data_IF_835160249147
#
_entry.id   IF_835160249147
#
_cell.length_a   1.000
_cell.length_b   1.000
_cell.length_c   1.000
_cell.angle_alpha   90.00
_cell.angle_beta   90.00
_cell.angle_gamma   90.00
#
_symmetry.space_group_name_H-M   'P 1'
#
loop_
_entity.id
_entity.type
_entity.pdbx_description
1 polymer ?
#
# COMPACT_ATOMS: atom_id res chain seq x y z
N UNK A 1 30.57 52.67 -56.14
CA UNK A 1 30.65 51.51 -55.17
C UNK A 1 29.64 52.11 -54.01
N UNK A 2 28.80 53.28 -53.79
CA UNK A 2 28.18 53.27 -52.37
C UNK A 2 27.01 52.69 -52.28
N UNK A 3 25.86 52.42 -53.13
CA UNK A 3 24.74 51.77 -53.33
C UNK A 3 24.47 50.31 -52.81
N UNK A 4 25.65 49.83 -53.06
CA UNK A 4 25.49 47.91 -53.07
C UNK A 4 25.58 48.04 -51.21
N UNK A 5 26.46 48.74 -50.95
CA UNK A 5 26.71 48.67 -49.21
C UNK A 5 25.54 49.06 -48.53
N UNK A 6 24.54 49.81 -48.60
CA UNK A 6 23.66 50.84 -47.74
C UNK A 6 22.51 49.28 -48.08
N UNK A 7 22.31 48.45 -48.78
CA UNK A 7 21.18 47.25 -48.56
C UNK A 7 21.57 46.75 -48.52
N UNK A 8 22.76 45.88 -48.39
CA UNK A 8 23.11 45.18 -47.14
C UNK A 8 23.08 45.41 -45.63
N UNK A 9 23.32 46.49 -45.62
CA UNK A 9 23.42 46.84 -44.26
C UNK A 9 21.96 47.34 -43.36
N UNK A 10 20.92 47.57 -44.64
CA UNK A 10 19.55 47.85 -44.27
C UNK A 10 19.04 46.19 -44.07
N UNK A 11 19.30 45.09 -44.70
CA UNK A 11 18.91 43.76 -44.95
C UNK A 11 19.32 43.18 -43.67
N UNK A 12 20.63 43.16 -43.17
CA UNK A 12 20.99 42.80 -41.95
C UNK A 12 20.70 43.50 -40.62
N UNK A 13 19.82 44.72 -40.53
CA UNK A 13 19.26 45.40 -39.62
C UNK A 13 17.51 44.87 -39.52
N UNK A 14 17.23 44.71 -40.54
CA UNK A 14 15.56 44.30 -40.53
C UNK A 14 15.65 42.44 -39.98
N UNK A 15 16.72 41.86 -40.73
CA UNK A 15 17.21 40.69 -40.45
C UNK A 15 17.43 40.41 -38.61
N UNK A 16 17.91 41.41 -37.66
CA UNK A 16 18.29 41.18 -36.37
C UNK A 16 17.05 41.84 -35.80
N UNK A 17 16.15 42.82 -36.30
CA UNK A 17 15.00 43.32 -35.67
C UNK A 17 14.09 42.13 -35.87
N UNK A 18 13.77 41.44 -36.85
CA UNK A 18 12.66 40.57 -36.90
C UNK A 18 13.07 39.28 -36.13
N UNK A 19 14.83 38.42 -35.96
CA UNK A 19 15.04 37.63 -34.85
C UNK A 19 14.55 38.22 -33.46
N UNK A 20 14.83 39.18 -33.27
CA UNK A 20 14.41 39.73 -31.36
C UNK A 20 12.45 39.40 -31.28
N UNK A 21 11.86 39.99 -32.63
CA UNK A 21 10.72 39.70 -32.27
C UNK A 21 9.92 38.27 -32.03
N UNK A 22 10.91 37.45 -33.06
CA UNK A 22 10.29 36.27 -33.44
C UNK A 22 10.82 35.10 -31.71
N UNK A 23 11.89 35.84 -31.84
CA UNK A 23 12.71 34.90 -30.54
C UNK A 23 12.05 35.12 -28.24
N UNK A 24 10.98 36.43 -28.96
CA UNK A 24 10.30 37.17 -27.65
C UNK A 24 9.01 36.21 -27.97
N UNK A 25 8.30 35.73 -29.13
CA UNK A 25 7.23 34.77 -29.12
C UNK A 25 7.37 33.55 -29.04
N UNK A 26 8.19 33.00 -28.73
CA UNK A 26 8.14 31.32 -28.23
C UNK A 26 8.11 30.86 -26.96
N UNK A 27 8.07 32.11 -25.83
CA UNK A 27 7.73 31.78 -24.38
C UNK A 27 6.46 31.80 -24.65
N UNK A 28 5.36 31.79 -24.97
CA UNK A 28 4.30 31.20 -24.53
C UNK A 28 4.56 29.80 -23.66
N UNK A 29 4.71 30.18 -22.03
CA UNK A 29 4.59 28.83 -21.13
C UNK A 29 3.38 28.41 -21.27
N UNK A 30 3.30 27.08 -21.84
CA UNK A 30 2.00 26.53 -21.49
C UNK A 30 1.32 26.05 -20.20
N UNK A 31 0.70 27.28 -20.25
CA UNK A 31 -0.14 27.45 -18.92
C UNK A 31 -1.53 26.27 -19.08
N UNK A 32 -1.21 25.31 -18.33
CA UNK A 32 -1.99 24.33 -17.72
C UNK A 32 -3.53 25.00 -17.71
N UNK A 33 -4.53 24.86 -18.38
CA UNK A 33 -6.14 25.50 -17.97
C UNK A 33 -6.17 24.88 -17.09
N UNK A 34 -5.71 25.22 -15.39
CA UNK A 34 -6.57 24.84 -14.08
C UNK A 34 -7.16 25.71 -14.09
N UNK A 35 -8.59 25.73 -13.81
CA UNK A 35 -10.12 26.24 -13.32
C UNK A 35 -9.81 26.13 -11.82
N UNK A 36 -9.04 26.15 -11.18
CA UNK A 36 -9.14 26.15 -10.12
C UNK A 36 -8.31 28.05 -9.78
N UNK A 37 -8.92 28.63 -8.84
CA UNK A 37 -7.92 29.71 -8.33
C UNK A 37 -6.56 29.35 -7.96
N UNK A 38 -5.25 29.53 -8.42
CA UNK A 38 -3.83 29.10 -7.97
C UNK A 38 -4.17 29.48 -6.40
N UNK A 39 -4.41 28.53 -5.45
CA UNK A 39 -4.39 28.68 -4.20
C UNK A 39 -2.73 28.67 -3.97
N UNK A 40 -2.35 29.82 -3.88
CA UNK A 40 -0.76 30.03 -3.43
C UNK A 40 -0.95 28.95 -2.06
N UNK A 41 -0.70 27.70 -2.09
CA UNK A 41 -0.78 27.37 -1.04
C UNK A 41 0.72 26.61 -0.73
N UNK A 42 1.20 27.64 0.13
CA UNK A 42 2.33 27.70 1.05
C UNK A 42 1.84 26.67 2.61
N UNK A 43 3.04 25.53 2.36
CA UNK A 43 3.18 24.41 3.34
C UNK A 43 4.15 24.12 4.36
N UNK A 44 3.93 23.95 5.62
CA UNK A 44 4.61 24.33 6.63
C UNK A 44 5.61 23.18 6.77
N UNK A 45 6.79 23.50 6.51
CA UNK A 45 7.92 22.39 6.61
C UNK A 45 7.90 22.22 8.10
N UNK A 46 7.65 21.27 8.55
CA UNK A 46 7.95 21.22 9.96
C UNK A 46 9.31 19.98 10.31
N UNK A 47 9.96 20.00 11.06
CA UNK A 47 11.43 19.58 11.58
C UNK A 47 10.71 17.70 11.43
N UNK A 48 11.26 17.10 10.85
CA UNK A 48 11.16 15.57 10.65
C UNK A 48 11.65 14.65 11.93
N UNK A 49 10.63 13.56 12.01
CA UNK A 49 10.93 12.65 12.98
C UNK A 49 12.55 11.47 12.42
N UNK A 50 13.47 11.81 12.73
CA UNK A 50 14.65 10.79 11.64
C UNK A 50 14.43 9.34 12.94
N UNK A 51 14.12 9.14 14.02
CA UNK A 51 14.13 7.88 14.93
C UNK A 51 12.44 8.37 15.60
N UNK A 52 12.07 6.92 15.34
CA UNK A 52 10.69 6.74 16.55
C UNK A 52 11.39 7.25 18.07
N UNK A 53 12.24 7.25 18.32
CA UNK A 53 12.51 7.85 19.54
C UNK A 53 13.23 9.55 19.42
N UNK A 54 13.12 10.15 18.64
CA UNK A 54 13.61 11.25 18.67
C UNK A 54 12.87 12.41 18.82
N UNK A 55 13.05 12.75 20.33
CA UNK A 55 12.08 14.60 20.74
C UNK A 55 13.00 15.82 19.86
N UNK A 56 14.08 15.98 19.93
CA UNK A 56 14.70 17.05 19.31
C UNK A 56 16.33 16.85 18.24
N UNK A 57 16.24 17.96 17.32
CA UNK A 57 17.01 17.56 16.55
C UNK A 57 18.05 18.66 16.35
N UNK A 58 19.44 18.95 15.62
CA UNK A 58 20.06 20.01 15.23
C UNK A 58 19.92 20.13 13.86
N UNK A 59 19.71 21.67 13.18
CA UNK A 59 19.92 21.80 11.52
C UNK A 59 21.90 22.13 11.40
N UNK A 60 22.21 21.19 10.90
CA UNK A 60 23.79 21.47 10.47
C UNK A 60 24.09 23.05 9.37
N UNK A 61 23.32 22.82 8.53
CA UNK A 61 23.04 23.37 7.28
C UNK A 61 22.12 23.30 6.07
N UNK A 62 21.84 24.21 5.93
CA UNK A 62 20.90 24.33 4.62
C UNK A 62 21.30 24.52 3.38
N UNK A 63 21.19 23.63 2.44
CA UNK A 63 21.28 23.18 0.91
C UNK A 63 20.86 23.99 0.29
N UNK A 64 19.67 24.66 0.52
CA UNK A 64 18.67 25.30 -0.21
C UNK A 64 18.27 26.60 0.34
N UNK A 65 18.39 27.45 -0.48
CA UNK A 65 18.11 29.07 -0.04
C UNK A 65 16.41 29.61 -0.36
N UNK A 66 16.04 30.35 0.63
CA UNK A 66 14.56 31.61 0.72
C UNK A 66 15.38 31.81 -1.06
N UNK A 67 13.87 31.20 -1.80
CA UNK A 67 13.62 31.68 -3.53
C UNK A 67 14.20 30.69 -3.89
N UNK A 68 14.68 29.78 -4.12
CA UNK A 68 15.30 28.77 -4.37
C UNK A 68 14.58 27.83 -5.13
N UNK A 69 13.96 27.34 -6.39
CA UNK A 69 13.72 25.97 -6.70
C UNK A 69 14.77 24.63 -6.27
N UNK A 70 13.75 23.64 -6.11
CA UNK A 70 14.15 22.27 -5.63
C UNK A 70 13.34 21.37 -6.31
N UNK A 71 13.92 20.32 -6.24
CA UNK A 71 13.05 18.82 -6.89
C UNK A 71 13.06 17.89 -6.28
N UNK A 72 12.14 16.88 -6.11
CA UNK A 72 11.76 15.88 -5.34
C UNK A 72 13.19 14.95 -5.62
N UNK A 73 13.52 14.91 -4.40
CA UNK A 73 15.18 13.99 -4.36
C UNK A 73 16.37 15.04 -4.00
N UNK A 74 16.11 16.51 -3.91
CA UNK A 74 17.47 17.05 -3.72
C UNK A 74 16.94 17.36 -2.47
N UNK A 75 18.27 17.41 -1.87
CA UNK A 75 18.94 17.65 -0.02
C UNK A 75 18.75 19.45 -0.36
N UNK A 76 17.49 19.34 1.16
CA UNK A 76 17.28 20.61 1.44
C UNK A 76 18.23 20.73 2.59
N UNK A 77 18.21 20.07 3.80
CA UNK A 77 19.30 20.58 4.22
C UNK A 77 19.94 19.25 5.38
N UNK A 78 21.16 19.62 6.26
CA UNK A 78 21.60 18.67 6.81
C UNK A 78 21.22 18.73 7.86
N UNK A 79 20.44 17.55 9.33
CA UNK A 79 20.08 17.47 10.06
C UNK A 79 21.22 16.51 11.06
N UNK A 80 21.73 17.40 12.21
CA UNK A 80 22.78 16.26 13.18
C UNK A 80 21.84 15.94 14.25
N UNK A 81 21.80 14.98 14.25
CA UNK A 81 20.81 14.27 16.02
C UNK A 81 21.90 13.24 16.52
N UNK A 82 21.68 12.53 18.01
CA UNK A 82 22.15 12.52 19.14
C UNK A 82 23.21 10.56 18.36
N UNK A 83 22.30 10.33 17.48
CA UNK A 83 22.76 9.48 16.93
C UNK A 83 23.50 9.33 15.59
N UNK A 84 23.39 10.36 14.93
CA UNK A 84 23.98 10.56 13.26
C UNK A 84 23.55 11.96 12.73
N UNK A 85 24.12 12.13 11.53
CA UNK A 85 24.19 13.11 10.56
C UNK A 85 22.58 12.50 9.76
N UNK A 86 22.09 13.32 9.41
CA UNK A 86 21.30 12.83 8.22
C UNK A 86 20.77 14.05 7.21
N UNK A 87 20.86 13.79 6.24
CA UNK A 87 20.24 14.60 4.89
C UNK A 87 18.79 14.63 4.65
N UNK A 88 18.26 15.37 4.95
CA UNK A 88 16.74 15.51 4.20
C UNK A 88 16.36 15.80 3.06
N UNK A 89 15.85 14.97 2.48
CA UNK A 89 15.19 15.41 1.10
C UNK A 89 13.89 15.66 0.52
N UNK A 90 13.82 16.67 -0.31
CA UNK A 90 13.01 17.27 -1.08
C UNK A 90 11.70 15.59 -1.50
N UNK A 91 10.40 15.53 -0.89
CA UNK A 91 9.72 14.85 -1.31
C UNK A 91 8.64 15.00 -2.72
N UNK A 92 8.79 16.26 -3.00
CA UNK A 92 8.21 16.86 -3.96
C UNK A 92 8.81 18.21 -5.12
N UNK A 93 8.47 18.45 -5.49
CA UNK A 93 8.82 19.44 -6.42
C UNK A 93 7.93 21.18 -6.13
N UNK A 94 9.07 21.89 -5.63
CA UNK A 94 8.42 23.12 -4.88
C UNK A 94 10.52 24.52 -5.34
N UNK A 95 9.20 25.32 -4.29
CA UNK A 95 9.99 26.43 -3.86
C UNK A 95 10.70 26.79 -2.66
N UNK A 96 11.65 27.24 -1.98
CA UNK A 96 11.56 27.52 -0.74
C UNK A 96 11.09 28.99 -0.39
N UNK A 97 9.90 28.86 0.18
CA UNK A 97 9.73 29.96 0.31
C UNK A 97 10.07 31.39 1.53
N UNK A 98 10.60 30.92 2.86
CA UNK A 98 10.89 31.23 4.03
C UNK A 98 11.27 30.12 5.04
N UNK A 99 12.55 30.14 5.42
CA UNK A 99 13.34 29.89 6.71
C UNK A 99 13.14 30.68 8.04
N UNK A 100 12.67 29.59 8.68
CA UNK A 100 12.17 30.43 9.91
C UNK A 100 13.34 29.35 11.24
N UNK A 101 14.07 28.40 10.94
CA UNK A 101 14.75 28.26 11.82
C UNK A 101 16.52 27.93 11.31
N UNK A 102 17.51 28.94 11.70
CA UNK A 102 19.05 29.02 10.87
C UNK A 102 19.71 27.92 10.61
N UNK A 103 20.56 28.02 10.05
CA UNK A 103 22.17 27.18 9.86
C UNK A 103 22.60 27.41 11.73
N UNK A 104 23.01 26.26 11.92
CA UNK A 104 23.34 25.76 13.06
C UNK A 104 22.09 25.70 14.31
N UNK A 105 21.09 25.66 13.74
CA UNK A 105 19.96 26.18 15.24
C UNK A 105 20.37 24.99 16.37
N UNK A 106 20.22 24.01 17.53
CA UNK A 106 20.13 23.91 18.27
C UNK A 106 18.69 23.26 18.96
N UNK A 107 18.64 22.04 19.48
CA UNK A 107 17.58 21.40 20.20
C UNK A 107 15.80 22.11 19.55
N UNK A 108 16.12 22.12 18.00
CA UNK A 108 14.80 21.69 17.53
C UNK A 108 13.53 20.33 17.92
N UNK A 109 12.60 20.69 18.04
CA UNK A 109 11.45 19.58 18.96
C UNK A 109 11.15 19.28 17.46
N UNK A 110 10.91 18.10 17.49
CA UNK A 110 10.09 17.46 16.26
C UNK A 110 8.84 17.77 16.17
N UNK A 111 8.35 18.01 14.67
CA UNK A 111 7.26 18.78 14.65
C UNK A 111 7.08 20.55 15.06
N UNK A 112 7.99 20.88 15.15
CA UNK A 112 8.48 22.47 15.11
C UNK A 112 8.56 22.59 13.81
N UNK A 113 7.57 24.10 13.12
CA UNK A 113 8.21 24.85 12.01
C UNK A 113 9.25 25.24 11.41
N UNK A 114 10.12 24.68 10.65
CA UNK A 114 11.38 25.22 10.55
C UNK A 114 11.43 25.97 9.09
N UNK A 115 10.36 25.80 8.05
CA UNK A 115 10.21 26.35 7.07
C UNK A 115 8.84 26.63 6.56
N UNK A 116 8.73 27.24 4.97
CA UNK A 116 7.81 27.23 4.54
C UNK A 116 8.38 27.09 2.69
N UNK A 117 7.23 25.82 1.93
CA UNK A 117 7.28 25.63 1.08
C UNK A 117 6.27 25.88 -0.06
N UNK A 118 6.78 27.01 -0.81
CA UNK A 118 5.46 26.58 -2.35
C UNK A 118 6.00 25.89 -3.46
N UNK A 119 4.51 26.15 -3.69
CA UNK A 119 4.10 25.03 -5.32
C UNK A 119 5.03 25.33 -6.53
N UNK A 120 5.81 24.59 -7.29
CA UNK A 120 6.40 25.24 -8.21
C UNK A 120 5.91 26.25 -8.91
N UNK A 121 6.47 27.51 -9.18
CA UNK A 121 6.24 28.39 -10.29
C UNK A 121 5.63 29.56 -9.44
N UNK A 122 5.65 29.38 -7.62
CA UNK A 122 5.00 30.48 -7.02
C UNK A 122 6.10 31.48 -6.92
N UNK A 123 6.12 33.06 -6.37
CA UNK A 123 6.80 33.89 -6.53
C UNK A 123 6.65 34.43 -4.81
N UNK A 124 7.76 33.91 -4.10
CA UNK A 124 7.85 34.02 -2.78
C UNK A 124 7.72 35.09 -2.48
N UNK A 125 7.83 36.33 -2.92
CA UNK A 125 6.92 37.97 -2.51
C UNK A 125 5.66 37.77 -2.51
N UNK A 126 4.82 36.88 -2.86
CA UNK A 126 3.44 36.72 -2.89
C UNK A 126 2.21 36.03 -1.78
N UNK A 127 3.56 35.11 -1.18
CA UNK A 127 3.01 34.14 -0.24
C UNK A 127 2.28 34.34 0.68
N UNK A 128 1.10 34.01 1.07
CA UNK A 128 0.47 34.67 2.71
C UNK A 128 0.93 33.04 3.52
N UNK A 129 2.09 33.44 4.50
CA UNK A 129 2.61 32.15 5.57
C UNK A 129 1.14 31.69 6.49
N UNK A 130 1.32 30.70 6.43
CA UNK A 130 0.12 29.81 7.41
C UNK A 130 0.13 30.37 9.03
N UNK A 131 -0.40 30.16 9.61
CA UNK A 131 -0.56 30.46 10.57
C UNK A 131 0.29 29.38 11.75
N UNK A 132 1.25 29.25 12.79
CA UNK A 132 1.89 28.18 13.67
C UNK A 132 0.95 27.38 14.43
N UNK A 133 0.41 26.67 14.30
CA UNK A 133 0.30 25.50 15.15
C UNK A 133 0.44 25.02 16.58
N UNK A 134 2.01 25.22 16.25
CA UNK A 134 2.97 24.68 17.72
C UNK A 134 2.25 25.53 18.94
N UNK A 135 1.22 25.35 19.98
CA UNK A 135 1.29 25.13 21.19
C UNK A 135 1.30 24.29 21.87
N UNK A 136 2.26 24.60 22.61
CA UNK A 136 3.30 23.91 23.95
C UNK A 136 2.07 22.82 24.45
N UNK A 137 2.88 21.40 24.25
CA UNK A 137 2.77 20.55 25.30
C UNK A 137 3.85 20.69 26.45
N UNK A 138 3.17 21.18 27.60
CA UNK A 138 3.85 21.14 29.29
C UNK A 138 3.28 20.13 29.64
N UNK A 139 4.21 19.01 30.07
CA UNK A 139 3.87 18.11 31.08
C UNK A 139 5.16 17.99 32.26
N UNK A 140 4.42 18.07 33.66
CA UNK A 140 5.76 18.72 34.38
C UNK A 140 6.66 17.37 35.15
N UNK A 141 7.93 17.87 35.34
CA UNK A 141 8.47 17.24 36.66
C UNK A 141 10.23 18.08 37.16
N UNK A 142 10.10 18.05 37.90
CA UNK A 142 11.74 18.30 39.27
C UNK A 142 12.54 19.51 38.26
N UNK A 143 12.55 20.38 39.31
CA UNK A 143 13.85 20.97 39.61
C UNK A 143 14.05 21.40 40.86
N UNK A 144 15.42 20.55 41.63
CA UNK A 144 15.48 21.02 43.48
C UNK A 144 16.47 21.85 43.39
N UNK A 145 16.64 22.87 43.79
CA UNK A 145 17.47 23.63 44.81
C UNK A 145 18.75 23.85 44.52
N UNK A 146 19.39 25.44 44.50
CA UNK A 146 18.91 26.11 45.66
C UNK A 146 19.71 27.25 45.61
N UNK A 147 19.68 28.46 46.66
CA UNK A 147 20.26 29.02 47.47
C UNK A 147 19.60 30.28 46.96
N UNK A 148 19.78 31.68 47.76
CA UNK A 148 19.49 32.09 49.02
C UNK A 148 19.71 33.43 49.53
N UNK A 149 18.53 34.16 50.15
CA UNK A 149 18.33 34.96 51.53
C UNK A 149 17.26 36.26 51.81
N UNK A 150 17.62 35.52 53.32
CA UNK A 150 16.82 36.69 53.78
C UNK A 150 15.40 37.12 54.37
N UNK A 151 14.19 36.80 55.07
CA UNK A 151 14.45 36.89 56.51
C UNK A 151 12.82 37.00 57.03
N UNK A 152 12.46 36.21 57.69
CA UNK A 152 11.39 36.84 58.63
C UNK A 152 9.96 36.90 58.75
N UNK A 153 9.42 36.12 59.68
CA UNK A 153 9.14 35.29 60.58
C UNK A 153 7.50 34.87 61.14
N UNK A 154 7.58 33.88 61.61
CA UNK A 154 6.23 33.45 62.59
C UNK A 154 4.94 32.88 61.82
N UNK A 155 4.22 31.58 62.27
CA UNK A 155 4.34 30.94 63.40
C UNK A 155 3.43 29.78 63.59
N UNK A 156 3.43 28.21 63.69
CA UNK A 156 2.90 27.48 64.73
C UNK A 156 2.99 26.23 64.45
N UNK A 157 4.05 25.84 65.04
CA UNK A 157 4.22 24.49 64.94
C UNK A 157 3.88 23.23 65.75
N UNK A 158 3.63 21.87 65.42
CA UNK A 158 4.25 21.38 66.47
C UNK A 158 2.98 20.21 66.69
N UNK A 159 3.40 18.36 66.38
CA UNK A 159 3.55 17.66 67.73
C UNK A 159 2.29 17.00 67.60
N UNK A 160 2.44 15.89 67.74
CA UNK A 160 3.07 14.67 67.64
C UNK A 160 2.53 13.12 67.98
N UNK A 161 2.75 12.35 67.07
CA UNK A 161 3.37 10.92 67.50
C UNK A 161 2.70 10.04 68.32
N UNK A 162 2.44 9.03 67.88
CA UNK A 162 2.51 7.90 67.93
C UNK A 162 1.48 6.53 68.63
N UNK A 163 1.16 5.45 67.96
CA UNK A 163 0.76 4.00 68.49
C UNK A 163 -0.27 3.31 69.01
N UNK A 164 -0.90 2.48 68.30
CA UNK A 164 -0.95 0.99 68.33
C UNK A 164 -2.37 0.41 68.93
N UNK A 165 -2.69 -0.44 68.15
CA UNK A 165 -3.87 -1.14 68.39
C UNK A 165 -4.34 -2.68 69.26
N UNK A 166 -5.18 -3.21 69.57
CA UNK A 166 -5.28 -4.52 69.32
C UNK A 166 -6.88 -4.69 68.63
N UNK A 167 -7.13 -5.25 67.35
CA UNK A 167 -8.53 -6.71 67.80
C UNK A 167 -9.21 -6.50 66.60
N UNK A 168 -9.30 -7.42 65.50
CA UNK A 168 -10.34 -7.32 64.59
C UNK A 168 -11.51 -8.57 65.21
N UNK A 169 -12.48 -8.79 64.82
CA UNK A 169 -12.94 -9.63 63.29
C UNK A 169 -13.81 -8.98 62.55
N UNK A 170 -13.67 -9.09 61.16
CA UNK A 170 -14.20 -9.49 60.16
C UNK A 170 -15.83 -9.29 60.19
N UNK A 171 -16.56 -8.85 59.22
CA UNK A 171 -16.78 -9.27 57.90
C UNK A 171 -17.76 -7.96 57.35
N UNK A 172 -17.79 -8.06 55.72
CA UNK A 172 -18.87 -7.72 54.78
C UNK A 172 -18.68 -5.99 54.30
N UNK A 173 -17.96 -5.69 53.60
CA UNK A 173 -18.68 -4.67 52.59
C UNK A 173 -19.37 -4.79 51.66
N UNK A 174 -20.02 -3.94 51.30
CA UNK A 174 -21.04 -3.90 50.30
C UNK A 174 -20.77 -3.09 49.24
N UNK A 175 -20.92 -3.15 48.20
CA UNK A 175 -20.82 -2.67 46.99
C UNK A 175 -21.59 -1.94 46.63
N UNK A 176 -20.99 -0.36 46.54
CA UNK A 176 -21.92 0.51 45.47
C UNK A 176 -21.53 1.90 45.51
N UNK A 177 -20.67 2.23 44.40
CA UNK A 177 -20.76 3.65 43.85
C UNK A 177 -20.76 3.41 42.59
N UNK A 178 -21.91 3.71 42.08
CA UNK A 178 -22.48 3.61 40.52
C UNK A 178 -22.40 5.20 40.35
N UNK A 179 -21.85 6.09 39.03
CA UNK A 179 -22.51 7.32 38.54
C UNK A 179 -23.80 7.30 38.56
N UNK A 180 -24.50 7.86 38.84
CA UNK A 180 -25.79 7.87 38.76
C UNK A 180 -26.22 8.72 37.18
N UNK A 181 -26.57 8.22 36.30
CA UNK A 181 -27.64 8.87 35.37
C UNK A 181 -28.31 8.00 34.54
N UNK A 182 -29.53 8.41 35.45
CA UNK A 182 -30.60 8.10 34.65
C UNK A 182 -31.41 9.44 34.44
N UNK A 183 -32.65 9.09 33.58
CA UNK A 183 -32.65 10.60 32.58
C UNK A 183 -33.64 11.12 33.66
N UNK A 184 -33.21 12.54 33.93
CA UNK A 184 -34.06 12.91 34.51
C UNK A 184 -34.27 14.91 34.14
N UNK A 185 -35.66 15.54 33.64
CA UNK A 185 -35.93 16.67 33.27
C UNK A 185 -36.34 16.74 31.66
N UNK A 186 -36.87 16.64 31.04
CA UNK A 186 -38.20 16.72 29.82
C UNK A 186 -37.07 18.38 29.80
N UNK A 187 -36.34 18.57 28.55
CA UNK A 187 -36.23 19.34 27.76
C UNK A 187 -34.42 19.54 27.67
N UNK A 188 -33.87 20.64 26.95
CA UNK A 188 -32.50 20.38 26.83
C UNK A 188 -31.64 21.53 28.35
N UNK A 189 -30.73 20.89 28.29
CA UNK A 189 -30.21 21.69 29.49
C UNK A 189 -29.46 22.88 29.28
N UNK A 190 -29.96 24.37 29.74
CA UNK A 190 -29.75 25.44 29.36
C UNK A 190 -28.61 25.87 29.42
N UNK A 191 -27.45 25.03 30.56
CA UNK A 191 -26.38 25.39 30.95
C UNK A 191 -25.44 25.44 29.60
N UNK A 192 -25.42 24.91 28.82
CA UNK A 192 -24.63 24.26 27.81
C UNK A 192 -24.98 24.24 26.24
N UNK A 193 -24.63 25.43 25.20
CA UNK A 193 -24.86 25.62 24.15
C UNK A 193 -24.71 24.87 23.19
N UNK A 194 -25.78 24.85 22.25
CA UNK A 194 -26.52 24.08 21.38
C UNK A 194 -25.21 23.37 20.17
N UNK A 195 -25.22 22.36 20.02
CA UNK A 195 -24.22 21.94 18.93
C UNK A 195 -24.77 23.08 17.88
N UNK A 196 -22.71 23.07 16.96
CA UNK A 196 -22.93 23.93 15.19
C UNK A 196 -23.89 22.99 14.35
N UNK A 197 -24.16 21.88 14.37
CA UNK A 197 -24.82 20.78 13.57
C UNK A 197 -26.41 21.11 14.39
N UNK A 198 -26.93 21.47 15.16
CA UNK A 198 -27.93 21.44 15.66
C UNK A 198 -28.53 22.97 15.67
N UNK A 199 -27.28 23.85 15.68
CA UNK A 199 -28.09 25.46 15.28
C UNK A 199 -27.99 25.83 13.66
N UNK A 200 -26.97 24.56 12.91
CA UNK A 200 -27.39 24.80 11.48
C UNK A 200 -28.97 24.49 11.24
N UNK A 201 -29.05 23.09 11.69
CA UNK A 201 -30.71 22.65 11.44
C UNK A 201 -31.91 23.56 12.02
N UNK A 202 -31.77 23.98 13.34
CA UNK A 202 -32.85 24.75 13.69
C UNK A 202 -32.63 25.93 12.40
N UNK A 203 -31.85 26.65 12.37
CA UNK A 203 -32.26 27.84 11.11
C UNK A 203 -32.38 27.25 10.05
N UNK A 204 -31.97 26.26 9.38
CA UNK A 204 -32.42 25.48 7.73
C UNK A 204 -33.89 25.40 8.31
N UNK A 205 -34.37 24.90 8.74
CA UNK A 205 -36.26 23.82 9.22
C UNK A 205 -36.64 25.26 9.55
N UNK A 206 -36.70 26.50 10.15
CA UNK A 206 -36.64 27.57 10.56
C UNK A 206 -37.71 27.28 12.11
N UNK A 207 -37.26 26.37 12.84
CA UNK A 207 -38.13 26.26 14.65
C UNK A 207 -37.39 27.27 15.25
N UNK A 208 -38.62 27.82 16.59
CA UNK A 208 -38.30 28.98 16.72
C UNK A 208 -37.61 28.08 18.06
N UNK A 209 -36.33 28.95 18.76
CA UNK A 209 -36.08 28.84 19.62
C UNK A 209 -36.77 28.37 21.08
N UNK A 210 -38.33 28.63 21.36
CA UNK A 210 -39.16 28.18 22.60
C UNK A 210 -39.36 26.86 22.25
N UNK A 211 -39.24 25.96 20.69
CA UNK A 211 -39.65 24.85 20.91
C UNK A 211 -38.47 23.65 20.81
N UNK A 212 -37.56 24.25 21.09
CA UNK A 212 -35.91 24.27 21.00
C UNK A 212 -36.06 23.45 23.03
N UNK A 213 -36.52 24.13 23.59
CA UNK A 213 -36.85 23.64 25.39
C UNK A 213 -37.57 22.39 24.98
N UNK A 214 -38.08 22.63 24.33
CA UNK A 214 -39.55 21.13 24.34
C UNK A 214 -38.85 20.14 23.64
N UNK A 215 -37.74 19.70 23.05
CA UNK A 215 -37.12 18.59 22.40
C UNK A 215 -36.75 17.94 23.85
N UNK A 216 -37.05 17.18 23.59
CA UNK A 216 -36.11 15.68 24.69
C UNK A 216 -34.57 15.31 23.97
N UNK A 217 -33.84 16.00 25.21
CA UNK A 217 -32.72 15.68 24.92
C UNK A 217 -31.79 14.01 25.15
N UNK A 218 -31.38 13.82 24.25
CA UNK A 218 -31.03 11.98 24.50
C UNK A 218 -28.79 12.39 24.80
N UNK A 219 -28.53 13.29 24.32
CA UNK A 219 -26.89 13.79 24.09
C UNK A 219 -26.70 13.97 25.81
N UNK A 220 -24.96 13.65 25.95
CA UNK A 220 -24.31 13.54 27.15
C UNK A 220 -24.44 15.00 27.82
N UNK A 221 -24.64 14.75 29.15
CA UNK A 221 -25.22 16.08 29.92
C UNK A 221 -26.75 16.07 29.91
N UNK A 222 -27.51 15.85 28.94
CA UNK A 222 -28.62 16.57 28.57
C UNK A 222 -28.57 17.72 27.48
N UNK A 223 -27.96 17.30 26.56
CA UNK A 223 -27.58 18.02 25.58
C UNK A 223 -28.46 17.86 24.35
N UNK A 224 -29.10 19.16 23.14
CA UNK A 224 -29.88 18.50 21.92
C UNK A 224 -28.35 17.61 21.06
N UNK A 225 -29.12 16.60 20.71
CA UNK A 225 -28.75 15.93 19.52
C UNK A 225 -29.06 16.27 18.10
N UNK A 226 -28.32 16.36 16.64
CA UNK A 226 -28.82 16.41 15.33
C UNK A 226 -29.82 15.56 15.24
N UNK A 227 -29.96 14.30 15.83
CA UNK A 227 -30.90 13.05 15.78
C UNK A 227 -32.12 13.13 16.33
N UNK A 228 -32.09 14.03 18.00
CA UNK A 228 -33.17 14.34 18.46
C UNK A 228 -34.26 15.80 17.50
N UNK A 229 -33.10 16.84 16.53
CA UNK A 229 -34.29 17.59 16.28
C UNK A 229 -34.73 16.84 14.92
N UNK A 230 -34.24 15.70 14.65
CA UNK A 230 -34.54 15.21 13.60
C UNK A 230 -35.75 14.44 13.31
N UNK A 231 -35.69 13.55 14.58
CA UNK A 231 -36.77 12.92 15.02
C UNK A 231 -38.18 13.62 15.51
N UNK A 232 -37.98 15.12 16.10
CA UNK A 232 -38.96 15.90 16.12
C UNK A 232 -39.61 16.73 14.79
N UNK A 233 -38.54 16.62 13.66
CA UNK A 233 -39.27 16.59 12.40
C UNK A 233 -39.79 15.31 11.80
N UNK A 234 -39.78 14.05 12.36
CA UNK A 234 -40.51 13.33 12.24
C UNK A 234 -39.65 12.33 10.95
N UNK A 235 -38.47 13.04 10.42
CA UNK A 235 -37.93 12.40 9.62
C UNK A 235 -37.02 11.09 10.03
N UNK A 236 -37.00 10.88 11.25
CA UNK A 236 -36.33 9.54 11.50
C UNK A 236 -37.63 9.08 13.15
N UNK A 237 -37.37 7.99 13.47
CA UNK A 237 -38.59 7.31 14.44
C UNK A 237 -38.03 7.90 15.47
N UNK A 238 -39.01 8.35 16.40
CA UNK A 238 -38.48 9.32 17.93
C UNK A 238 -37.85 8.47 18.80
N UNK A 239 -37.86 6.99 18.80
CA UNK A 239 -36.87 6.40 19.91
C UNK A 239 -35.39 6.35 19.07
N UNK A 240 -34.91 6.43 18.28
CA UNK A 240 -33.81 6.50 17.13
C UNK A 240 -32.64 6.37 17.94
N UNK A 241 -32.43 8.18 18.54
CA UNK A 241 -31.90 8.56 19.35
C UNK A 241 -31.49 7.65 20.35
N UNK A 242 -32.15 7.53 21.12
CA UNK A 242 -31.92 6.78 22.76
C UNK A 242 -31.69 5.30 22.60
N UNK A 243 -32.10 4.37 21.32
CA UNK A 243 -31.64 3.23 21.39
C UNK A 243 -30.15 3.16 20.44
N UNK A 244 -29.71 4.34 20.06
CA UNK A 244 -28.69 4.58 19.24
C UNK A 244 -27.88 4.48 20.64
N UNK A 245 -27.38 5.59 21.66
CA UNK A 245 -26.57 5.89 22.74
C UNK A 245 -26.85 4.68 23.49
N UNK A 246 -28.41 4.04 23.86
CA UNK A 246 -27.87 2.84 24.41
C UNK A 246 -26.81 1.87 23.56
N UNK A 247 -27.05 1.25 22.83
CA UNK A 247 -26.20 0.52 21.56
C UNK A 247 -24.64 0.64 22.07
N UNK A 248 -24.21 2.44 22.13
CA UNK A 248 -23.21 2.79 22.26
C UNK A 248 -23.01 2.56 23.56
N UNK A 249 -23.28 2.65 24.66
CA UNK A 249 -22.84 2.24 25.99
C UNK A 249 -22.74 0.59 25.93
N UNK A 250 -23.60 0.14 25.22
CA UNK A 250 -23.39 -1.36 25.34
C UNK A 250 -21.49 -1.56 25.03
N UNK A 251 -21.83 -1.23 23.84
CA UNK A 251 -20.39 -1.44 22.67
C UNK A 251 -19.36 -0.70 23.42
N UNK A 252 -19.20 0.33 23.91
CA UNK A 252 -17.76 0.45 24.67
C UNK A 252 -17.59 0.24 26.08
N UNK A 253 -18.11 -0.59 26.66
CA UNK A 253 -17.99 -1.59 27.68
C UNK A 253 -17.32 -2.90 27.01
N UNK A 254 -15.70 -3.11 26.68
CA UNK A 254 -15.26 -4.18 26.34
C UNK A 254 -15.80 -4.87 28.21
N UNK A 255 -16.11 -6.10 27.55
CA UNK A 255 -16.03 -7.25 28.76
C UNK A 255 -14.98 -7.72 28.52
N UNK A 256 -13.79 -7.45 29.62
CA UNK A 256 -12.38 -8.49 29.45
C UNK A 256 -12.08 -9.57 30.51
N UNK A 257 -13.76 -10.14 31.00
CA UNK A 257 -13.55 -10.79 32.27
C UNK A 257 -12.93 -12.30 31.65
N UNK A 258 -13.47 -12.36 30.23
CA UNK A 258 -13.17 -14.01 29.94
C UNK A 258 -11.68 -13.75 29.19
N UNK A 259 -10.78 -13.15 29.20
CA UNK A 259 -9.30 -13.17 28.76
C UNK A 259 -8.73 -14.23 29.32
N UNK A 260 -8.17 -15.56 28.68
CA UNK A 260 -7.63 -15.94 29.09
C UNK A 260 -5.82 -15.69 28.77
N UNK A 261 -5.38 -15.54 29.47
CA UNK A 261 -4.43 -15.70 28.94
C UNK A 261 -3.51 -16.68 28.60
N UNK A 262 -2.93 -16.89 27.44
CA UNK A 262 -2.20 -18.17 26.60
C UNK A 262 -0.83 -18.06 27.61
N UNK A 263 -0.76 -19.01 28.18
CA UNK A 263 0.65 -19.02 28.97
C UNK A 263 1.98 -19.12 28.24
N UNK A 264 2.26 -17.71 28.70
CA UNK A 264 3.91 -17.17 28.02
C UNK A 264 4.95 -18.04 28.28
N UNK A 265 5.28 -19.07 27.56
CA UNK A 265 6.64 -19.97 27.10
C UNK A 265 7.55 -19.27 28.21
N UNK A 266 7.65 -19.65 29.24
CA UNK A 266 8.99 -19.47 30.20
C UNK A 266 10.48 -19.54 28.76
N UNK A 267 11.02 -18.59 28.39
CA UNK A 267 12.26 -19.17 28.32
C UNK A 267 13.43 -19.56 28.89
N UNK A 268 13.77 -20.63 28.65
CA UNK A 268 14.42 -21.79 29.62
C UNK A 268 15.91 -21.23 29.82
N UNK A 269 16.26 -21.00 30.97
CA UNK A 269 17.91 -20.37 30.69
C UNK A 269 19.04 -21.17 30.20
N UNK A 270 20.02 -20.72 29.09
CA UNK A 270 21.07 -21.21 28.65
C UNK A 270 21.98 -22.06 29.67
N UNK A 271 21.91 -23.47 29.48
CA UNK A 271 23.46 -24.50 30.05
C UNK A 271 23.60 -25.74 29.32
N UNK A 272 24.83 -25.58 28.73
CA UNK A 272 25.49 -26.81 28.92
C UNK A 272 24.88 -27.65 27.69
N UNK A 273 25.58 -28.13 26.30
CA UNK A 273 25.95 -28.86 25.95
C UNK A 273 26.00 -30.18 25.34
N UNK A 274 24.74 -30.85 24.88
CA UNK A 274 24.41 -31.88 24.18
C UNK A 274 23.88 -31.85 23.13
N UNK A 275 23.99 -32.39 22.15
CA UNK A 275 23.73 -32.47 21.02
C UNK A 275 22.36 -31.43 19.69
N UNK A 276 22.67 -30.81 19.21
CA UNK A 276 21.44 -29.88 18.49
C UNK A 276 20.78 -30.93 18.15
N UNK A 277 19.27 -31.01 18.33
CA UNK A 277 18.46 -31.72 17.70
C UNK A 277 18.71 -31.38 16.02
N UNK A 278 18.57 -31.90 15.29
CA UNK A 278 18.51 -31.31 13.97
C UNK A 278 17.79 -30.44 13.62
N UNK A 279 17.58 -29.50 12.72
CA UNK A 279 16.49 -28.32 12.55
C UNK A 279 15.35 -29.01 11.65
N UNK A 280 13.88 -29.42 12.66
CA UNK A 280 13.16 -30.11 12.17
C UNK A 280 12.78 -29.22 10.57
N UNK A 281 12.99 -30.14 9.64
CA UNK A 281 12.92 -29.40 8.04
C UNK A 281 11.68 -29.31 7.90
N UNK A 282 11.50 -28.00 7.86
CA UNK A 282 10.56 -26.95 7.20
C UNK A 282 9.69 -27.74 6.68
N UNK A 283 8.44 -28.39 7.10
CA UNK A 283 7.87 -29.36 6.51
C UNK A 283 7.56 -28.80 4.54
N UNK A 284 7.87 -29.19 4.10
CA UNK A 284 7.24 -29.00 2.50
C UNK A 284 6.21 -28.09 2.28
N UNK A 285 6.22 -27.46 2.23
CA UNK A 285 4.34 -26.85 1.75
C UNK A 285 3.85 -27.90 1.04
N UNK A 286 2.92 -29.17 0.92
CA UNK A 286 2.31 -29.69 0.36
C UNK A 286 1.56 -29.10 -0.78
N UNK A 287 2.65 -29.05 -1.93
CA UNK A 287 2.53 -28.20 -3.16
C UNK A 287 1.70 -29.44 -3.97
N UNK A 288 0.42 -29.19 -4.57
CA UNK A 288 -0.04 -30.17 -5.61
C UNK A 288 0.10 -29.13 -7.12
N UNK A 289 0.25 -30.45 -8.00
CA UNK A 289 0.20 -29.93 -9.58
C UNK A 289 -0.83 -30.88 -9.99
N UNK A 290 -1.29 -29.48 -10.88
CA UNK A 290 -2.66 -30.02 -11.91
C UNK A 290 -2.34 -29.64 -12.85
N UNK A 291 -3.03 -31.25 -14.05
CA UNK A 291 -2.51 -30.38 -15.67
C UNK A 291 -4.43 -30.96 -16.14
N UNK A 292 -4.19 -30.18 -17.48
CA UNK A 292 -5.28 -29.78 -18.24
C UNK A 292 -4.73 -29.68 -19.60
N UNK A 293 -5.22 -30.49 -20.70
CA UNK A 293 -4.87 -30.64 -22.07
C UNK A 293 -5.69 -29.69 -23.08
N UNK A 294 -5.25 -29.08 -23.40
CA UNK A 294 -6.05 -28.15 -24.36
C UNK A 294 -5.50 -27.53 -25.67
N UNK A 295 -6.51 -28.06 -26.52
CA UNK A 295 -5.90 -27.47 -28.16
C UNK A 295 -6.06 -25.45 -28.30
N UNK A 296 -5.50 -25.97 -29.29
CA UNK A 296 -5.35 -23.99 -29.48
C UNK A 296 -5.29 -24.05 -31.26
N UNK A 297 -6.38 -25.35 -31.78
CA UNK A 297 -6.97 -24.73 -33.25
C UNK A 297 -7.84 -23.77 -33.48
N UNK A 298 -8.73 -23.41 -32.43
CA UNK A 298 -9.52 -22.46 -33.06
C UNK A 298 -9.04 -21.11 -32.92
N UNK A 299 -7.69 -20.89 -32.29
CA UNK A 299 -7.45 -19.76 -31.57
C UNK A 299 -6.57 -18.99 -33.00
N UNK A 300 -5.86 -20.57 -33.95
CA UNK A 300 -5.15 -20.11 -34.88
C UNK A 300 -6.01 -19.83 -36.36
N UNK A 301 -7.34 -20.39 -36.24
CA UNK A 301 -7.79 -19.90 -36.90
C UNK A 301 -8.50 -19.05 -36.98
N UNK A 302 -8.77 -18.27 -35.64
CA UNK A 302 -8.85 -16.72 -35.58
C UNK A 302 -7.78 -16.18 -36.07
N UNK A 303 -6.58 -16.48 -35.46
CA UNK A 303 -5.20 -15.67 -35.99
C UNK A 303 -5.46 -15.77 -37.65
N UNK A 304 -5.75 -17.08 -38.24
CA UNK A 304 -5.74 -16.62 -39.92
C UNK A 304 -6.94 -15.81 -40.32
N UNK A 305 -7.96 -15.70 -39.78
CA UNK A 305 -9.00 -14.89 -40.74
C UNK A 305 -8.73 -13.53 -40.38
N UNK A 306 -7.96 -13.00 -39.24
CA UNK A 306 -7.41 -11.51 -38.68
C UNK A 306 -6.57 -11.16 -39.62
N UNK A 307 -5.65 -12.25 -39.95
CA UNK A 307 -4.19 -12.00 -40.90
C UNK A 307 -5.22 -11.35 -42.45
N UNK A 308 -6.02 -12.67 -42.68
CA UNK A 308 -6.86 -12.42 -44.05
C UNK A 308 -7.75 -11.42 -44.12
N UNK A 309 -8.38 -10.70 -42.85
CA UNK A 309 -9.31 -9.47 -42.83
C UNK A 309 -8.42 -8.27 -42.55
N UNK A 310 -7.78 -8.25 -41.70
CA UNK A 310 -6.67 -7.07 -41.31
C UNK A 310 -5.50 -6.65 -41.97
N UNK A 311 -5.07 -7.90 -42.30
CA UNK A 311 -3.58 -7.87 -42.56
C UNK A 311 -2.11 -7.60 -41.46
N UNK A 312 -3.44 -7.52 -40.07
CA UNK A 312 -2.60 -7.51 -38.92
C UNK A 312 -2.22 -8.85 -38.30
N UNK A 313 -1.29 -9.30 -37.65
CA UNK A 313 -1.33 -10.72 -36.94
C UNK A 313 -0.66 -10.47 -35.31
N UNK A 314 -1.82 -10.65 -34.52
CA UNK A 314 -2.20 -11.03 -33.13
C UNK A 314 -1.09 -12.14 -32.82
N UNK A 315 -0.28 -11.81 -32.27
CA UNK A 315 0.57 -13.11 -31.57
C UNK A 315 -0.03 -13.75 -30.55
N UNK A 316 0.40 -15.24 -30.50
CA UNK A 316 -0.14 -16.50 -30.12
C UNK A 316 -0.18 -15.99 -28.54
N UNK A 317 0.87 -15.19 -28.20
CA UNK A 317 0.94 -15.00 -26.46
C UNK A 317 -0.19 -13.85 -25.94
N UNK A 318 -0.65 -12.67 -26.72
CA UNK A 318 -1.58 -12.41 -26.64
C UNK A 318 -3.09 -13.11 -26.36
N UNK A 319 -3.28 -13.92 -26.84
CA UNK A 319 -4.20 -14.38 -26.82
C UNK A 319 -4.09 -15.34 -25.46
N UNK A 320 -3.18 -16.16 -25.15
CA UNK A 320 -2.69 -17.01 -23.74
C UNK A 320 -2.68 -15.87 -22.75
N UNK A 321 -1.82 -14.72 -22.91
CA UNK A 321 -2.28 -13.54 -21.67
C UNK A 321 -3.46 -13.10 -21.32
N UNK A 322 -4.43 -12.55 -22.20
CA UNK A 322 -5.81 -12.52 -22.15
C UNK A 322 -6.98 -13.35 -21.56
N UNK A 323 -6.23 -14.53 -22.14
CA UNK A 323 -7.23 -16.29 -21.35
C UNK A 323 -6.63 -16.48 -20.03
N UNK A 324 -5.14 -15.80 -19.72
CA UNK A 324 -5.34 -16.08 -18.58
C UNK A 324 -6.01 -15.29 -17.74
N UNK A 325 -5.44 -14.01 -18.21
CA UNK A 325 -6.24 -12.39 -17.13
C UNK A 325 -7.89 -12.81 -16.64
N UNK A 326 -8.34 -13.19 -17.84
CA UNK A 326 -9.97 -13.24 -17.71
C UNK A 326 -10.35 -14.70 -16.78
N UNK A 327 -9.28 -15.60 -17.15
CA UNK A 327 -10.02 -17.00 -15.97
C UNK A 327 -9.43 -16.60 -14.42
N UNK A 328 -8.25 -15.91 -14.53
CA UNK A 328 -8.14 -15.35 -13.41
C UNK A 328 -9.13 -14.25 -12.58
N UNK A 329 -10.03 -13.60 -13.12
CA UNK A 329 -11.65 -13.07 -12.69
C UNK A 329 -12.26 -14.08 -12.24
N UNK A 330 -12.77 -13.53 -10.77
CA UNK A 330 -14.40 -14.31 -10.61
C UNK A 330 -14.14 -15.81 -9.92
N UNK A 331 -12.70 -16.14 -9.34
CA UNK A 331 -12.20 -17.26 -8.84
C UNK A 331 -13.13 -17.92 -7.61
N UNK A 332 -13.42 -19.00 -7.23
CA UNK A 332 -13.98 -19.36 -6.39
C UNK A 332 -13.24 -19.07 -5.08
N UNK A 333 -13.41 -18.59 -3.92
CA UNK A 333 -12.54 -18.46 -3.01
C UNK A 333 -11.95 -19.99 -2.20
N UNK A 334 -10.79 -19.35 -1.69
CA UNK A 334 -9.90 -21.14 -0.88
C UNK A 334 -10.67 -21.15 0.27
N UNK A 335 -10.79 -22.36 0.99
CA UNK A 335 -11.48 -22.85 1.73
C UNK A 335 -11.21 -22.08 3.33
N UNK A 336 -11.39 -21.42 4.40
CA UNK A 336 -10.71 -20.85 5.12
C UNK A 336 -9.60 -19.75 5.14
N UNK A 337 -10.45 -18.95 4.51
CA UNK A 337 -9.89 -17.66 3.89
C UNK A 337 -10.98 -16.97 5.07
N UNK A 338 -9.96 -15.71 5.80
CA UNK A 338 -10.18 -14.99 6.60
C UNK A 338 -10.84 -14.00 5.70
N UNK A 339 -12.19 -13.56 6.84
CA UNK A 339 -12.86 -12.04 5.56
C UNK A 339 -11.90 -11.01 5.96
N UNK A 340 -11.99 -10.00 4.54
CA UNK A 340 -11.51 -9.06 4.63
C UNK A 340 -12.03 -8.03 5.73
N UNK A 341 -10.52 -6.76 5.63
CA UNK A 341 -11.32 -5.31 6.48
C UNK A 341 -12.27 -5.31 5.62
N UNK A 342 -12.63 -4.78 4.95
CA UNK A 342 -13.40 -4.44 3.92
C UNK A 342 -15.19 -5.44 3.67
N UNK A 343 -14.85 -6.90 3.55
CA UNK A 343 -16.14 -7.83 4.14
C UNK A 343 -16.59 -7.50 5.75
N UNK A 344 -15.53 -7.23 6.93
CA UNK A 344 -16.04 -7.28 8.03
C UNK A 344 -16.70 -5.50 8.29
N UNK A 345 -15.96 -4.79 7.61
CA UNK A 345 -16.87 -3.23 7.47
C UNK A 345 -17.91 -3.30 6.97
N UNK A 346 -18.60 -3.94 5.82
CA UNK A 346 -19.69 -4.19 5.13
C UNK A 346 -20.18 -5.21 5.85
N UNK A 347 -19.84 -5.99 6.22
CA UNK A 347 -21.34 -6.63 7.62
C UNK A 347 -21.41 -6.05 8.61
N UNK A 348 -20.35 -4.66 9.30
CA UNK A 348 -20.72 -3.72 10.40
C UNK A 348 -21.68 -2.65 9.27
N UNK A 349 -21.92 -2.33 8.02
CA UNK A 349 -23.18 -1.82 7.45
C UNK A 349 -24.00 -2.71 7.16
N UNK A 350 -24.59 -3.88 7.49
CA UNK A 350 -25.50 -4.53 7.41
C UNK A 350 -25.61 -5.06 5.84
N UNK A 351 -24.43 -4.88 5.02
CA UNK A 351 -24.22 -5.30 3.50
C UNK A 351 -23.27 -6.92 3.71
N UNK A 352 -24.05 -7.61 4.15
CA UNK A 352 -23.61 -9.08 4.52
C UNK A 352 -23.14 -9.95 3.31
N UNK A 353 -23.44 -9.13 2.30
CA UNK A 353 -22.39 -9.77 0.74
C UNK A 353 -20.94 -10.45 1.04
N UNK A 354 -21.02 -11.39 1.70
CA UNK A 354 -19.49 -11.96 0.96
C UNK A 354 -19.45 -11.95 -0.01
N UNK A 355 -18.19 -11.58 -0.61
CA UNK A 355 -17.95 -12.08 -2.22
C UNK A 355 -17.34 -13.41 -2.46
N UNK A 356 -18.85 -13.84 -3.07
CA UNK A 356 -18.27 -15.99 -2.95
C UNK A 356 -16.77 -15.99 -3.85
N UNK A 357 -16.54 -14.90 -4.83
CA UNK A 357 -15.79 -15.16 -5.42
C UNK A 357 -14.79 -14.19 -5.77
N UNK A 358 -13.25 -14.26 -5.90
CA UNK A 358 -12.07 -13.57 -5.88
C UNK A 358 -11.19 -13.99 -6.79
N UNK A 359 -10.64 -12.50 -7.34
CA UNK A 359 -9.49 -12.57 -8.37
C UNK A 359 -8.21 -13.42 -7.87
N UNK A 360 -7.98 -14.19 -8.15
CA UNK A 360 -6.71 -15.05 -8.95
C UNK A 360 -5.32 -14.82 -9.09
N UNK A 361 -4.25 -15.14 -8.97
CA UNK A 361 -3.33 -14.87 -9.64
C UNK A 361 -2.06 -15.90 -10.05
N UNK A 362 -2.89 -17.06 -10.66
CA UNK A 362 -2.71 -17.88 -11.53
C UNK A 362 -1.47 -18.06 -12.81
N UNK A 363 -0.52 -18.27 -12.90
CA UNK A 363 0.30 -18.47 -14.09
C UNK A 363 0.49 -19.69 -14.42
N UNK A 364 -0.46 -20.60 -15.55
CA UNK A 364 -0.15 -21.94 -16.02
C UNK A 364 1.24 -22.02 -16.65
N UNK A 365 1.70 -23.31 -16.72
CA UNK A 365 3.25 -23.70 -17.29
C UNK A 365 2.66 -24.39 -18.38
N UNK A 366 3.29 -24.13 -19.67
CA UNK A 366 2.68 -24.55 -20.79
C UNK A 366 3.69 -25.59 -21.58
N UNK A 367 3.22 -26.68 -21.76
CA UNK A 367 4.28 -28.16 -22.11
C UNK A 367 3.50 -28.75 -23.40
N UNK A 368 4.07 -28.56 -24.54
CA UNK A 368 3.69 -28.84 -25.91
C UNK A 368 4.35 -30.04 -25.99
N UNK A 369 3.26 -30.91 -26.48
CA UNK A 369 3.68 -32.33 -26.16
C UNK A 369 4.02 -32.60 -28.13
N UNK A 370 5.09 -32.81 -28.81
CA UNK A 370 4.59 -32.68 -30.31
C UNK A 370 4.49 -34.34 -30.48
N UNK A 371 3.52 -34.17 -30.81
CA UNK A 371 3.14 -36.15 -31.40
C UNK A 371 3.69 -36.65 -32.59
N UNK A 372 5.27 -36.99 -32.57
CA UNK A 372 5.84 -37.37 -33.56
C UNK A 372 4.69 -38.53 -34.46
N UNK A 373 4.62 -38.06 -35.60
CA UNK A 373 3.68 -39.09 -36.52
C UNK A 373 3.90 -40.27 -36.48
N UNK A 374 2.86 -41.04 -35.65
CA UNK A 374 2.81 -42.31 -35.72
C UNK A 374 1.99 -42.38 -37.38
N UNK A 375 2.63 -42.65 -38.17
CA UNK A 375 2.78 -43.57 -39.62
C UNK A 375 2.85 -44.81 -39.23
N UNK A 376 1.15 -45.50 -39.20
CA UNK A 376 1.26 -46.98 -39.39
C UNK A 376 2.62 -47.71 -39.53
N UNK A 377 2.98 -48.88 -39.60
CA UNK A 377 3.15 -50.04 -39.68
C UNK A 377 3.97 -50.35 -41.08
N UNK A 378 5.48 -50.60 -41.30
CA UNK A 378 5.79 -51.72 -42.27
C UNK A 378 6.63 -52.70 -40.62
N UNK A 379 6.16 -53.78 -41.03
CA UNK A 379 6.84 -54.83 -40.58
C UNK A 379 8.55 -54.95 -40.82
N UNK A 380 8.92 -55.15 -39.87
CA UNK A 380 10.54 -55.94 -40.58
C UNK A 380 11.26 -56.52 -39.13
N UNK A 381 11.20 -58.16 -39.84
CA UNK A 381 11.46 -58.85 -38.36
C UNK A 381 12.72 -58.33 -37.81
N UNK A 382 13.27 -59.16 -37.16
CA UNK A 382 14.52 -59.63 -36.42
C UNK A 382 15.37 -58.32 -35.27
N UNK A 383 15.55 -59.11 -34.22
CA UNK A 383 17.03 -58.58 -33.40
C UNK A 383 16.81 -57.82 -32.13
N UNK A 384 16.89 -58.18 -31.25
CA UNK A 384 16.96 -57.78 -30.16
C UNK A 384 19.02 -57.53 -30.12
N UNK A 385 19.08 -55.91 -30.05
CA UNK A 385 20.70 -55.52 -30.30
C UNK A 385 20.19 -54.83 -28.92
N UNK A 386 21.14 -55.09 -28.11
CA UNK A 386 21.94 -55.01 -26.95
C UNK A 386 22.98 -53.63 -27.70
N UNK A 387 23.24 -53.12 -26.97
CA UNK A 387 24.69 -52.00 -27.66
C UNK A 387 25.62 -52.55 -27.23
N UNK A 388 26.74 -53.32 -28.73
CA UNK A 388 27.60 -53.39 -28.19
C UNK A 388 28.52 -52.16 -27.89
N UNK A 389 29.87 -52.22 -27.34
CA UNK A 389 31.10 -51.93 -26.91
C UNK A 389 31.97 -51.77 -28.09
N UNK A 390 32.48 -50.47 -28.64
CA UNK A 390 33.23 -50.26 -29.19
C UNK A 390 35.05 -51.29 -29.50
N UNK A 391 35.08 -51.87 -29.94
CA UNK A 391 35.67 -52.30 -30.67
C UNK A 391 37.28 -51.61 -30.64
N UNK A 392 38.24 -51.33 -29.88
CA UNK A 392 39.44 -50.61 -30.11
C UNK A 392 40.38 -51.87 -31.35
N UNK A 393 40.95 -50.77 -32.80
CA UNK A 393 41.56 -51.35 -33.64
C UNK A 393 42.59 -52.52 -33.35
N UNK A 394 42.31 -53.78 -34.02
CA UNK A 394 43.61 -54.96 -33.66
C UNK A 394 45.15 -54.86 -34.43
N UNK A 395 45.79 -54.88 -33.72
CA UNK A 395 47.53 -54.81 -34.54
C UNK A 395 47.38 -55.37 -36.00
N UNK A 396 46.62 -56.16 -36.48
CA UNK A 396 47.16 -56.39 -37.38
C UNK A 396 46.03 -55.51 -38.85
N UNK A 397 45.01 -54.29 -38.08
CA UNK A 397 44.78 -53.45 -39.38
C UNK A 397 45.90 -52.48 -38.81
N UNK A 398 46.58 -51.82 -37.85
CA UNK A 398 47.86 -51.34 -37.95
C UNK A 398 48.77 -51.66 -38.98
N UNK A 399 48.92 -52.57 -38.98
CA UNK A 399 49.99 -53.40 -39.70
C UNK A 399 49.85 -53.33 -41.52
N UNK A 400 48.51 -53.90 -41.76
CA UNK A 400 48.26 -54.24 -43.12
C UNK A 400 48.15 -53.01 -43.99
N UNK A 401 48.18 -51.53 -43.25
CA UNK A 401 48.44 -50.35 -44.11
C UNK A 401 47.04 -50.17 -44.97
N UNK A 402 45.91 -50.56 -44.27
CA UNK A 402 44.71 -50.03 -45.24
C UNK A 402 44.48 -48.42 -44.15
N UNK A 403 44.36 -47.83 -45.57
CA UNK A 403 43.89 -46.18 -45.62
C UNK A 403 42.55 -46.04 -44.58
N UNK A 404 42.41 -45.67 -43.22
CA UNK A 404 40.88 -44.73 -42.85
C UNK A 404 40.67 -43.78 -43.15
N UNK A 405 39.20 -43.64 -43.87
CA UNK A 405 39.04 -42.33 -44.68
C UNK A 405 38.32 -41.44 -42.81
N UNK A 406 38.71 -40.20 -42.84
CA UNK A 406 38.97 -39.33 -42.02
C UNK A 406 37.20 -38.99 -41.91
N UNK A 407 36.32 -39.21 -40.28
CA UNK A 407 35.45 -38.53 -40.09
C UNK A 407 35.63 -37.83 -38.97
N UNK A 408 34.73 -36.21 -40.23
CA UNK A 408 34.65 -35.13 -39.41
C UNK A 408 34.22 -35.43 -38.20
N UNK A 409 34.76 -34.47 -37.04
CA UNK A 409 34.51 -34.39 -35.64
C UNK A 409 33.56 -33.80 -34.59
N UNK A 410 32.62 -34.52 -34.22
CA UNK A 410 31.29 -33.66 -33.37
C UNK A 410 32.05 -32.36 -32.18
N UNK A 411 32.16 -31.71 -32.66
CA UNK A 411 32.19 -30.54 -31.60
C UNK A 411 30.93 -31.06 -30.13
N UNK A 412 31.59 -30.92 -29.02
CA UNK A 412 31.34 -31.05 -28.18
C UNK A 412 30.84 -29.66 -27.78
N UNK A 413 28.81 -29.78 -27.53
CA UNK A 413 28.97 -28.51 -26.45
C UNK A 413 28.61 -29.60 -24.91
N UNK A 414 29.27 -28.76 -24.37
CA UNK A 414 29.12 -28.66 -22.69
C UNK A 414 28.09 -28.85 -22.11
N UNK A 415 27.48 -29.62 -21.61
CA UNK A 415 26.43 -29.88 -20.51
C UNK A 415 26.66 -28.75 -19.52
N UNK A 416 25.63 -27.12 -19.83
CA UNK A 416 25.74 -26.12 -18.91
C UNK A 416 24.21 -26.15 -18.60
N UNK A 417 23.94 -26.36 -17.39
CA UNK A 417 22.10 -26.41 -16.75
C UNK A 417 22.00 -24.76 -17.00
N UNK A 418 20.91 -24.99 -18.28
CA UNK A 418 20.23 -23.65 -18.30
C UNK A 418 18.92 -23.29 -18.38
N UNK A 419 18.20 -23.14 -17.24
CA UNK A 419 16.92 -22.73 -16.65
C UNK A 419 16.74 -21.59 -17.82
N UNK A 420 15.33 -21.58 -17.88
CA UNK A 420 14.69 -20.64 -18.43
C UNK A 420 15.31 -20.31 -20.44
N UNK A 421 14.74 -21.52 -21.31
CA UNK A 421 14.29 -20.71 -22.67
C UNK A 421 13.06 -21.72 -23.31
N UNK A 422 12.36 -20.97 -23.96
CA UNK A 422 11.08 -21.40 -23.89
C UNK A 422 10.50 -22.61 -24.45
N UNK A 423 10.21 -23.25 -24.20
CA UNK A 423 9.54 -25.02 -25.10
C UNK A 423 8.76 -24.04 -25.87
N UNK A 424 9.05 -24.57 -27.15
CA UNK A 424 8.49 -24.47 -28.68
C UNK A 424 6.96 -24.60 -28.64
N UNK A 425 5.97 -23.81 -28.50
CA UNK A 425 4.62 -24.27 -28.88
C UNK A 425 3.97 -24.99 -29.83
N UNK A 426 3.54 -26.80 -29.76
CA UNK A 426 3.01 -26.96 -30.84
C UNK A 426 1.90 -26.44 -31.61
N UNK A 427 2.37 -25.60 -32.89
CA UNK A 427 1.46 -25.08 -33.63
C UNK A 427 0.51 -25.96 -34.14
N UNK A 428 1.24 -26.96 -34.40
CA UNK A 428 0.37 -28.11 -35.60
C UNK A 428 -1.39 -27.97 -35.53
N UNK A 429 -2.09 -28.26 -36.58
CA UNK A 429 -3.61 -28.00 -36.62
C UNK A 429 -3.98 -29.67 -35.41
N UNK A 430 -4.78 -28.99 -34.24
CA UNK A 430 -5.13 -30.26 -33.62
C UNK A 430 -4.12 -30.77 -32.46
N UNK A 431 -2.64 -30.10 -32.36
CA UNK A 431 -2.25 -30.45 -31.18
C UNK A 431 -2.63 -30.05 -29.76
N UNK A 432 -2.96 -31.15 -28.90
CA UNK A 432 -2.86 -30.91 -27.73
C UNK A 432 -1.53 -30.09 -26.73
N UNK A 433 -1.79 -29.43 -26.16
CA UNK A 433 -1.36 -28.56 -25.37
C UNK A 433 -1.54 -28.55 -23.81
N UNK A 434 -0.51 -29.16 -23.08
CA UNK A 434 -0.70 -29.74 -21.76
C UNK A 434 -0.41 -28.50 -20.61
N UNK A 435 -1.17 -27.67 -19.79
CA UNK A 435 -1.24 -26.31 -18.63
C UNK A 435 -1.30 -27.04 -17.65
N UNK A 436 -0.13 -26.68 -16.73
CA UNK A 436 -0.16 -27.29 -15.53
C UNK A 436 0.20 -25.75 -14.63
N UNK A 437 -0.42 -26.24 -13.21
CA UNK A 437 -0.29 -25.56 -12.03
C UNK A 437 0.78 -26.16 -10.79
N UNK A 438 0.72 -25.28 -10.18
CA UNK A 438 1.72 -25.57 -9.08
C UNK A 438 0.97 -25.22 -8.41
N UNK A 439 0.08 -25.46 -7.18
CA UNK A 439 -0.62 -24.62 -6.33
C UNK A 439 -0.24 -25.51 -4.06
N UNK A 440 -0.60 -24.63 -3.50
CA UNK A 440 -0.57 -25.06 -2.22
C UNK A 440 -1.96 -25.74 -2.01
N UNK A 441 -1.72 -27.01 -1.17
CA UNK A 441 -3.08 -27.81 -0.49
C UNK A 441 -4.07 -27.13 0.06
N UNK A 442 -5.14 -26.86 -0.45
CA UNK A 442 -6.71 -26.53 -0.21
C UNK A 442 -7.14 -25.92 -1.39
N UNK A 443 -6.02 -25.19 -2.08
CA UNK A 443 -6.79 -24.45 -3.53
C UNK A 443 -6.61 -25.25 -5.02
N UNK A 444 -6.99 -26.66 -4.78
CA UNK A 444 -6.99 -27.84 -5.54
C UNK A 444 -8.24 -27.47 -6.68
N UNK A 445 -9.74 -27.34 -5.93
CA UNK A 445 -10.67 -26.33 -6.78
C UNK A 445 -10.47 -25.33 -7.38
N UNK A 446 -10.26 -24.61 -6.93
CA UNK A 446 -9.77 -23.04 -7.39
C UNK A 446 -8.99 -22.96 -8.37
N UNK A 447 -7.90 -23.25 -8.31
CA UNK A 447 -7.14 -24.11 -9.37
C UNK A 447 -7.69 -24.94 -10.53
N UNK A 448 -8.24 -25.81 -10.23
CA UNK A 448 -9.07 -26.45 -11.39
C UNK A 448 -10.13 -25.90 -11.95
N UNK A 449 -10.96 -25.01 -11.73
CA UNK A 449 -11.87 -24.07 -12.37
C UNK A 449 -10.74 -22.87 -13.46
N UNK A 450 -9.92 -22.01 -12.60
CA UNK A 450 -8.95 -21.39 -13.63
C UNK A 450 -8.65 -22.44 -14.84
N UNK A 451 -8.17 -23.85 -14.55
CA UNK A 451 -7.77 -24.40 -16.06
C UNK A 451 -8.79 -24.57 -16.70
N UNK A 452 -10.03 -24.52 -16.58
CA UNK A 452 -11.22 -25.07 -17.33
C UNK A 452 -11.34 -23.49 -17.87
N UNK A 453 -11.88 -22.78 -17.17
CA UNK A 453 -11.97 -21.73 -18.03
C UNK A 453 -11.38 -21.09 -18.97
N UNK A 454 -9.52 -21.16 -18.73
CA UNK A 454 -8.69 -21.22 -19.43
C UNK A 454 -9.01 -21.86 -21.06
N UNK A 455 -9.54 -23.34 -20.52
CA UNK A 455 -9.67 -23.98 -21.35
C UNK A 455 -11.02 -23.49 -22.23
N UNK A 456 -12.33 -23.13 -21.92
CA UNK A 456 -13.25 -22.53 -22.00
C UNK A 456 -13.45 -21.17 -23.15
N UNK A 457 -12.35 -20.39 -22.95
CA UNK A 457 -11.99 -19.30 -23.45
C UNK A 457 -11.51 -19.33 -24.64
N UNK A 458 -10.20 -20.25 -24.47
CA UNK A 458 -9.14 -20.45 -26.12
C UNK A 458 -9.68 -21.77 -26.66
N UNK A 459 -10.68 -22.20 -26.36
CA UNK A 459 -11.91 -23.51 -27.14
C UNK A 459 -12.83 -22.78 -28.06
N UNK A 460 -13.49 -22.28 -27.21
CA UNK A 460 -15.25 -22.08 -27.22
C UNK A 460 -15.47 -20.75 -27.98
N UNK A 461 -14.76 -19.43 -27.14
CA UNK A 461 -14.71 -17.79 -27.39
C UNK A 461 -13.06 -17.19 -27.87
N UNK A 462 -12.15 -17.32 -28.56
CA UNK A 462 -11.10 -17.14 -28.52
C UNK A 462 -11.29 -15.70 -29.34
N UNK A 463 -12.46 -15.21 -30.01
CA UNK A 463 -12.67 -14.01 -30.75
C UNK A 463 -12.84 -12.92 -29.71
N UNK A 464 -13.47 -13.73 -28.27
CA UNK A 464 -13.86 -12.24 -27.28
C UNK A 464 -12.04 -12.02 -26.80
N UNK A 465 -11.09 -12.62 -27.23
CA UNK A 465 -9.98 -12.25 -26.74
C UNK A 465 -9.77 -11.13 -27.22
N UNK A 466 -9.84 -10.55 -28.18
CA UNK A 466 -8.98 -9.83 -29.05
C UNK A 466 -9.69 -8.43 -29.37
N UNK A 467 -11.27 -8.28 -28.89
CA UNK A 467 -12.05 -7.37 -28.43
C UNK A 467 -12.08 -6.99 -27.15
#
# INVERSE_FOLDING_TARGET
>A
MAGRQSVRLLARQLATQQRSHAAQQSQIRRRPFSNTSRYLEAHNFTMPAMSPTMTEGNISSWKVKEGDSFSAGDILLEIETDKATMDVEAQEDGVMAKIFADEGAKAVKVGTRIAVLGDAGDDVSSLEIPADDSKTVESPADNVQGSNKDNGGNKYESSGVEKEIPGTPENKRPAKDKPKTSPTGSGQNPKYPLYPSVIALIHEKHIPDEDVTKITATGPNGRLLKGDVLAYLGTIDSDYPSTQSKRIEHLEHLDLSNIKLLPTTQAKPAGTTAAAPAPEAVAAPKVTSIAITISLAEVLKVQKRIKDTLGATVPLSTFLARAVDLANDDLPQPKGTKPSADDLFNAVLGLDTIPTTSRGMYLPQIDAFSLSSSSSSSASLLGRHQARPSKQPDIIDILSGKAIPKRAAPRSSISTAASAAGRSLSTADGALNTFSLTVPAGEEKRAKTFLERVKTVLQVEPGKLIL
#
